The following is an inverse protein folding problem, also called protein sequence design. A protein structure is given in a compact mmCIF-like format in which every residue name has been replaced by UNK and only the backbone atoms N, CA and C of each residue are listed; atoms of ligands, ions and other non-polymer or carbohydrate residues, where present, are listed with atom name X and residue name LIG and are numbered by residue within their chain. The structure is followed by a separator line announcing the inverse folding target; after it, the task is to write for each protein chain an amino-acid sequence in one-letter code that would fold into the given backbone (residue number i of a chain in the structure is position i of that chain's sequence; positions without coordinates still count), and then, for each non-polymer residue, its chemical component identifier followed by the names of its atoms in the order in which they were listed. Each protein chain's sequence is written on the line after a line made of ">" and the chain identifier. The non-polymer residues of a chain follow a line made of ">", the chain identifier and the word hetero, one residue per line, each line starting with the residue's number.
data_IF_826472231253
#
_entry.id   IF_826472231253
#
_cell.length_a   1.000
_cell.length_b   1.000
_cell.length_c   1.000
_cell.angle_alpha   90.00
_cell.angle_beta   90.00
_cell.angle_gamma   90.00
#
_symmetry.space_group_name_H-M   'P 1'
#
loop_
_entity.id
_entity.type
_entity.pdbx_description
1 polymer ?
#
# COMPACT_ATOMS: atom_id res chain seq x y z
N UNK A 1 -11.86 3.73 1.16
CA UNK A 1 -11.98 2.72 2.36
C UNK A 1 -11.42 1.48 1.94
N UNK A 2 -10.31 0.76 2.58
CA UNK A 2 -9.79 -0.44 2.16
C UNK A 2 -11.14 -1.65 1.58
N UNK A 3 -10.74 -2.02 0.41
CA UNK A 3 -11.57 -3.32 -0.04
C UNK A 3 -11.42 -4.64 0.42
N UNK A 4 -11.84 -4.59 1.32
CA UNK A 4 -12.12 -5.92 2.08
C UNK A 4 -12.56 -7.44 1.03
N UNK A 5 -13.19 -7.23 0.46
CA UNK A 5 -14.29 -7.94 -0.57
C UNK A 5 -13.34 -8.51 -1.70
N UNK A 6 -12.45 -7.12 -2.31
CA UNK A 6 -11.10 -7.44 -3.28
C UNK A 6 -10.10 -8.43 -2.59
N UNK A 7 -9.40 -8.14 -1.46
CA UNK A 7 -8.29 -8.36 -0.71
C UNK A 7 -9.30 -10.34 -0.49
N UNK A 8 -10.16 -11.01 -0.18
CA UNK A 8 -10.63 -12.08 -0.21
C UNK A 8 -10.71 -12.74 -1.54
N UNK A 9 -11.17 -11.94 -2.49
CA UNK A 9 -11.21 -12.60 -3.81
C UNK A 9 -9.54 -13.12 -4.09
N UNK A 10 -8.45 -12.00 -3.77
CA UNK A 10 -7.61 -11.97 -4.11
C UNK A 10 -6.63 -13.62 -3.20
N UNK A 11 -7.24 -13.37 -1.91
CA UNK A 11 -6.77 -14.33 -1.30
C UNK A 11 -7.40 -15.68 -1.58
N UNK A 12 -8.28 -15.92 -1.53
CA UNK A 12 -9.33 -17.39 -2.37
C UNK A 12 -8.40 -17.59 -3.53
N UNK A 13 -8.12 -16.72 -4.87
CA UNK A 13 -7.19 -16.79 -5.72
C UNK A 13 -6.22 -17.37 -5.85
N UNK A 14 -5.34 -17.25 -4.83
CA UNK A 14 -3.84 -17.39 -4.74
C UNK A 14 -3.91 -18.86 -3.88
N UNK A 15 -5.06 -19.70 -3.47
CA UNK A 15 -5.17 -20.22 -2.37
C UNK A 15 -5.21 -20.61 -1.01
N UNK A 16 -4.90 -19.35 -0.39
CA UNK A 16 -4.75 -18.66 0.32
C UNK A 16 -6.17 -18.11 1.54
N UNK A 17 -7.28 -19.00 1.15
CA UNK A 17 -8.18 -18.67 1.33
C UNK A 17 -8.32 -18.91 2.72
N UNK A 18 -7.47 -19.42 3.45
CA UNK A 18 -7.85 -19.74 5.25
C UNK A 18 -7.53 -18.05 5.97
N UNK A 19 -6.39 -17.34 4.81
CA UNK A 19 -6.06 -16.25 5.57
C UNK A 19 -7.01 -15.26 5.62
N UNK A 20 -8.21 -15.38 4.95
CA UNK A 20 -9.53 -14.42 5.33
C UNK A 20 -10.38 -14.82 6.44
N UNK A 21 -10.14 -16.41 7.09
CA UNK A 21 -10.28 -16.11 8.20
C UNK A 21 -9.32 -15.73 9.78
N UNK A 22 -8.09 -15.25 9.62
CA UNK A 22 -7.03 -15.38 10.45
C UNK A 22 -6.68 -13.75 10.04
N UNK A 23 -6.55 -13.15 9.41
CA UNK A 23 -6.17 -11.84 8.50
C UNK A 23 -7.89 -11.15 8.95
N UNK A 24 -8.74 -11.66 8.23
CA UNK A 24 -10.13 -10.47 8.44
C UNK A 24 -10.61 -10.43 9.54
N UNK A 25 -10.71 -10.32 10.54
CA UNK A 25 -11.01 -10.00 12.18
C UNK A 25 -9.59 -9.12 12.16
N UNK A 26 -8.56 -9.49 12.13
CA UNK A 26 -7.37 -8.40 12.51
C UNK A 26 -7.36 -7.00 11.63
N UNK A 27 -7.33 -7.10 10.59
CA UNK A 27 -7.47 -6.15 9.46
C UNK A 27 -8.66 -5.27 9.87
N UNK A 28 -9.37 -5.83 9.65
CA UNK A 28 -10.89 -4.77 10.36
C UNK A 28 -10.71 -4.02 11.54
N UNK A 29 -10.43 -4.73 12.61
CA UNK A 29 -10.31 -4.16 13.79
C UNK A 29 -8.89 -2.76 13.41
N UNK A 30 -7.80 -2.61 12.81
CA UNK A 30 -6.79 -2.18 12.64
C UNK A 30 -7.57 -1.13 11.61
N UNK A 31 -8.12 -1.38 10.42
CA UNK A 31 -8.22 -0.26 9.03
C UNK A 31 -9.49 0.57 9.11
N UNK A 32 -10.46 0.02 10.68
CA UNK A 32 -11.70 0.64 11.22
C UNK A 32 -11.35 1.84 12.20
N UNK A 33 -10.42 2.30 12.67
CA UNK A 33 -10.05 3.41 13.83
C UNK A 33 -10.44 3.06 15.54
N UNK A 34 -10.73 1.69 15.54
CA UNK A 34 -10.40 1.62 16.81
C UNK A 34 -8.70 1.53 17.83
N UNK A 35 -7.60 1.46 16.95
CA UNK A 35 -6.66 1.23 16.93
C UNK A 35 -5.61 2.38 17.05
N UNK A 36 -5.83 3.05 16.24
CA UNK A 36 -4.56 4.47 16.34
C UNK A 36 -5.66 6.32 16.47
N UNK A 37 -5.32 6.90 17.36
CA UNK A 37 -5.91 8.06 17.65
C UNK A 37 -6.18 9.00 16.34
N UNK A 38 -4.77 9.34 14.99
CA UNK A 38 -4.80 10.00 14.03
C UNK A 38 -5.66 9.10 12.51
N UNK A 39 -6.45 7.95 13.21
CA UNK A 39 -6.88 7.10 11.84
C UNK A 39 -7.63 8.18 11.41
N UNK A 40 -8.53 8.37 12.11
CA UNK A 40 -10.07 9.00 11.43
C UNK A 40 -9.49 10.36 10.59
N UNK A 41 -8.52 11.29 10.72
CA UNK A 41 -7.72 12.85 9.96
C UNK A 41 -7.06 11.62 8.88
N UNK A 42 -6.63 10.45 9.02
CA UNK A 42 -5.97 9.65 7.43
C UNK A 42 -6.80 9.45 6.94
N UNK A 43 -7.82 8.72 7.39
CA UNK A 43 -8.81 8.45 6.83
C UNK A 43 -10.22 9.51 5.87
N UNK A 44 -9.90 10.35 5.90
CA UNK A 44 -10.56 11.31 6.09
C UNK A 44 -9.77 12.05 4.67
N UNK A 45 -8.59 12.30 4.75
CA UNK A 45 -7.61 12.69 3.83
C UNK A 45 -7.60 11.96 2.44
N UNK A 46 -7.28 10.34 2.90
CA UNK A 46 -7.77 9.41 1.69
C UNK A 46 -8.83 9.54 1.10
N UNK A 47 -9.99 9.77 1.43
CA UNK A 47 -11.92 9.89 0.99
C UNK A 47 -11.53 10.86 0.12
N UNK A 48 -10.88 11.79 0.57
CA UNK A 48 -11.40 13.56 -0.26
C UNK A 48 -10.50 13.24 -1.03
N UNK A 49 -9.12 12.27 -1.68
CA UNK A 49 -8.50 12.24 -2.64
C UNK A 49 -9.01 12.33 -4.08
N UNK A 50 -10.05 11.34 -4.37
CA UNK A 50 -10.77 11.23 -5.78
C UNK A 50 -11.43 12.73 -6.12
N UNK A 51 -11.99 13.24 -5.22
CA UNK A 51 -12.64 14.26 -5.59
C UNK A 51 -11.80 15.70 -5.82
N UNK A 52 -10.44 15.42 -5.43
CA UNK A 52 -9.56 16.66 -5.70
C UNK A 52 -8.59 16.11 -6.97
N UNK A 53 -8.67 15.32 -7.42
CA UNK A 53 -8.06 15.03 -8.85
C UNK A 53 -8.47 16.18 -9.69
N UNK A 54 -7.52 16.99 -10.05
CA UNK A 54 -7.20 18.05 -11.12
C UNK A 54 -6.95 19.31 -10.49
N UNK A 55 -7.14 19.25 -8.87
CA UNK A 55 -6.35 20.59 -8.04
C UNK A 55 -4.91 20.12 -7.21
N UNK A 56 -3.95 20.10 -7.72
CA UNK A 56 -2.88 19.76 -6.97
C UNK A 56 -2.17 20.47 -6.05
N UNK A 57 -2.64 21.49 -5.40
CA UNK A 57 -2.46 22.17 -4.18
C UNK A 57 -3.53 20.97 -3.36
N UNK A 58 -4.30 21.29 -3.58
CA UNK A 58 -5.62 20.30 -3.13
C UNK A 58 -5.14 18.66 -2.38
N UNK A 59 -4.50 18.03 -3.77
CA UNK A 59 -4.35 16.82 -3.97
C UNK A 59 -3.22 17.12 -2.64
N UNK A 60 -1.75 17.81 -2.65
CA UNK A 60 -0.72 17.87 -1.89
C UNK A 60 -1.46 18.08 -0.49
N UNK A 61 -2.22 19.30 -0.30
CA UNK A 61 -2.30 19.44 0.84
C UNK A 61 -2.95 18.04 1.74
N UNK A 62 -3.74 17.11 1.24
CA UNK A 62 -4.22 15.90 1.74
C UNK A 62 -3.08 14.74 1.95
N UNK A 63 -2.19 14.95 0.80
CA UNK A 63 -1.17 13.97 1.33
C UNK A 63 -0.10 14.61 2.07
N UNK A 64 0.22 15.49 2.42
CA UNK A 64 0.67 15.85 3.09
C UNK A 64 0.04 15.75 5.14
N UNK A 65 -0.84 15.55 4.94
CA UNK A 65 -1.78 14.90 6.15
C UNK A 65 -1.44 13.27 6.69
N UNK A 66 -0.59 12.61 5.51
CA UNK A 66 0.24 11.28 5.45
C UNK A 66 1.10 11.76 6.11
N UNK A 67 1.97 12.85 6.22
CA UNK A 67 3.32 12.59 6.72
C UNK A 67 3.76 11.97 7.99
N UNK A 68 4.65 11.64 8.36
CA UNK A 68 6.00 11.63 7.49
C UNK A 68 6.02 10.92 6.20
N UNK A 69 6.44 10.52 4.81
CA UNK A 69 6.65 10.08 3.90
C UNK A 69 8.15 9.46 3.79
N UNK A 70 8.12 8.29 3.78
CA UNK A 70 9.63 7.46 4.20
C UNK A 70 10.24 6.83 2.71
N UNK A 71 9.27 6.10 1.80
CA UNK A 71 9.61 5.22 0.99
C UNK A 71 9.19 6.01 -0.32
N UNK A 72 10.34 6.85 -1.60
CA UNK A 72 9.51 6.79 -2.56
C UNK A 72 10.94 7.30 -3.52
N UNK A 73 11.06 8.56 -4.54
CA UNK A 73 9.65 9.65 -4.58
C UNK A 73 8.90 8.94 -5.06
N UNK A 74 7.57 9.90 -4.94
CA UNK A 74 6.19 9.26 -5.11
C UNK A 74 5.86 10.89 -6.15
N UNK A 75 4.98 10.27 -7.49
CA UNK A 75 4.44 10.47 -8.51
C UNK A 75 3.18 10.65 -8.61
N UNK A 76 2.14 11.64 -7.69
CA UNK A 76 0.70 10.88 -8.06
C UNK A 76 0.12 12.21 -8.54
N UNK A 77 -0.60 11.75 -9.96
CA UNK A 77 -0.79 13.30 -10.31
C UNK A 77 0.53 13.97 -10.63
N UNK A 78 -0.30 15.38 -10.91
CA UNK A 78 0.73 16.45 -11.29
C UNK A 78 1.85 16.64 -9.85
N UNK A 79 1.25 16.00 -8.60
CA UNK A 79 2.13 16.14 -7.21
C UNK A 79 3.11 15.23 -7.05
N UNK A 80 4.20 15.96 -6.62
CA UNK A 80 5.90 14.94 -6.46
C UNK A 80 5.80 15.07 -5.05
N UNK A 81 5.69 14.29 -4.08
CA UNK A 81 6.05 13.99 -2.79
C UNK A 81 7.72 13.65 -2.83
N UNK A 82 8.55 14.78 -2.36
CA UNK A 82 9.89 14.06 -1.81
C UNK A 82 10.19 13.45 -0.55
N UNK A 83 10.04 12.09 -0.89
CA UNK A 83 10.50 11.18 0.26
C UNK A 83 11.88 11.03 0.91
N UNK A 84 11.89 10.57 2.28
CA UNK A 84 13.02 10.60 2.90
C UNK A 84 14.26 9.63 2.09
N UNK A 85 13.52 8.60 1.71
CA UNK A 85 14.54 7.64 0.71
C UNK A 85 14.43 7.76 -0.77
N UNK A 86 15.61 7.68 -0.86
CA UNK A 86 15.82 7.18 -2.53
C UNK A 86 15.68 5.82 -2.89
N UNK A 87 14.94 5.25 -2.78
CA UNK A 87 14.11 4.02 -2.88
C UNK A 87 13.89 3.57 -4.14
N UNK A 88 14.01 4.54 -4.87
CA UNK A 88 14.37 4.27 -6.58
C UNK A 88 15.78 3.86 -6.46
N UNK A 89 16.55 4.86 -6.43
CA UNK A 89 18.39 3.60 -6.47
C UNK A 89 18.27 2.63 -6.21
N UNK A 90 17.77 2.19 -4.56
CA UNK A 90 17.75 0.73 -3.97
C UNK A 90 17.28 -0.21 -5.26
N UNK A 91 15.71 0.25 -5.53
CA UNK A 91 15.14 -0.50 -6.90
C UNK A 91 16.24 -0.84 -8.20
N UNK A 92 17.03 0.15 -8.48
CA UNK A 92 17.64 0.43 -9.78
C UNK A 92 18.78 -0.79 -9.78
N UNK A 93 19.29 -0.88 -8.29
CA UNK A 93 20.61 -1.93 -8.38
C UNK A 93 20.05 -3.23 -8.25
N UNK A 94 18.68 -3.43 -7.30
CA UNK A 94 18.28 -5.12 -7.24
C UNK A 94 17.27 -5.36 -8.53
N UNK A 95 16.44 -4.83 -9.12
CA UNK A 95 16.15 -5.18 -10.38
C UNK A 95 16.20 -5.89 -10.99
N UNK A 96 17.56 -6.04 -11.59
CA UNK A 96 17.83 -6.78 -12.72
C UNK A 96 19.05 -8.00 -11.71
N UNK A 97 18.93 -8.16 -10.29
CA UNK A 97 19.89 -9.01 -9.91
C UNK A 97 18.84 -10.32 -9.21
N UNK A 98 17.72 -9.78 -9.00
CA UNK A 98 17.07 -10.73 -8.49
C UNK A 98 16.13 -11.54 -10.09
N UNK A 99 15.76 -13.34 -9.47
CA UNK A 99 14.82 -13.84 -10.23
C UNK A 99 13.87 -12.91 -11.06
N UNK A 100 13.70 -13.24 -12.26
CA UNK A 100 12.27 -12.47 -13.04
C UNK A 100 10.94 -12.30 -12.52
N UNK A 101 10.65 -11.46 -12.66
CA UNK A 101 9.35 -11.14 -11.49
C UNK A 101 8.18 -11.43 -12.21
N UNK A 102 8.36 -11.62 -14.00
CA UNK A 102 6.71 -12.02 -14.59
C UNK A 102 5.72 -13.14 -13.61
N UNK A 103 4.70 -12.55 -13.83
CA UNK A 103 3.74 -14.27 -13.01
C UNK A 103 4.03 -14.03 -11.90
N UNK A 104 5.11 -13.66 -10.83
CA UNK A 104 5.34 -14.33 -9.43
C UNK A 104 3.98 -13.76 -8.84
N UNK A 105 3.76 -14.47 -7.49
CA UNK A 105 3.21 -13.93 -6.28
C UNK A 105 3.71 -13.84 -5.11
N UNK A 106 3.62 -12.08 -4.42
CA UNK A 106 5.16 -12.21 -3.98
C UNK A 106 4.28 -11.63 -2.79
N UNK A 107 5.43 -11.94 -1.43
CA UNK A 107 5.16 -11.59 -0.24
C UNK A 107 6.25 -10.21 -0.04
N UNK A 108 6.09 -8.98 0.36
CA UNK A 108 6.93 -7.87 0.53
C UNK A 108 6.83 -7.56 2.32
N UNK A 109 7.87 -8.00 3.10
CA UNK A 109 8.07 -8.30 4.41
C UNK A 109 8.35 -6.87 5.13
N UNK A 110 7.80 -5.80 5.56
CA UNK A 110 8.06 -4.38 5.80
C UNK A 110 8.29 -3.77 4.81
N UNK A 111 6.93 -3.80 4.14
CA UNK A 111 6.74 -3.03 3.12
C UNK A 111 6.85 -1.59 2.54
N UNK A 112 6.38 -1.18 4.18
CA UNK A 112 6.38 0.22 4.11
C UNK A 112 4.99 0.45 3.83
N UNK A 113 5.36 1.96 2.75
CA UNK A 113 3.79 2.42 2.33
C UNK A 113 3.59 1.55 0.79
N UNK A 114 4.15 0.74 0.62
CA UNK A 114 3.94 -0.52 -0.63
C UNK A 114 4.88 0.29 -1.59
N UNK A 115 5.79 1.25 -1.64
CA UNK A 115 6.81 1.45 -2.96
C UNK A 115 7.31 0.25 -3.32
N UNK A 116 7.84 -0.28 -2.94
CA UNK A 116 8.42 -1.77 -3.97
C UNK A 116 7.63 -2.38 -4.41
N UNK A 117 6.64 -2.94 -3.72
CA UNK A 117 5.43 -3.26 -3.96
C UNK A 117 4.95 -3.54 -5.22
N UNK A 118 4.27 -2.21 -5.43
CA UNK A 118 4.65 -1.20 -7.22
C UNK A 118 5.55 -1.09 -7.64
N UNK A 119 6.66 -0.80 -7.41
CA UNK A 119 7.76 -1.31 -8.38
C UNK A 119 7.80 -2.71 -8.89
N UNK A 120 7.61 -3.81 -7.99
CA UNK A 120 7.68 -4.73 -8.42
C UNK A 120 6.37 -5.62 -9.10
N UNK A 121 5.37 -4.84 -8.96
CA UNK A 121 4.27 -4.69 -10.64
C UNK A 121 4.31 -4.46 -11.43
N UNK A 122 4.94 -3.36 -11.54
CA UNK A 122 5.13 -2.57 -12.52
C UNK A 122 6.41 -3.69 -13.32
N UNK A 123 7.24 -4.34 -12.47
CA UNK A 123 7.95 -5.48 -13.43
C UNK A 123 7.78 -6.83 -13.64
N UNK A 124 6.21 -7.05 -13.46
CA UNK A 124 5.06 -7.96 -14.09
C UNK A 124 5.04 -8.82 -12.85
N UNK A 125 5.21 -8.86 -12.23
CA UNK A 125 4.41 -9.77 -10.70
C UNK A 125 3.59 -9.74 -10.93
N UNK A 126 2.48 -11.10 -10.89
CA UNK A 126 1.25 -11.14 -10.93
C UNK A 126 0.35 -11.05 -9.44
N UNK A 127 0.95 -10.65 -8.56
CA UNK A 127 -0.02 -10.23 -7.13
C UNK A 127 1.37 -9.48 -6.23
N UNK A 128 0.88 -8.55 -5.57
CA UNK A 128 1.97 -8.37 -4.20
C UNK A 128 1.21 -8.03 -3.27
N UNK A 129 1.40 -8.82 -1.98
CA UNK A 129 0.70 -8.96 -0.89
C UNK A 129 2.18 -8.14 -0.13
N UNK A 130 1.98 -7.16 0.56
CA UNK A 130 2.80 -6.07 1.92
C UNK A 130 2.17 -6.79 3.00
N UNK A 131 3.32 -6.51 3.82
CA UNK A 131 2.97 -6.45 5.06
C UNK A 131 3.59 -5.63 6.11
N UNK A 132 3.05 -4.93 6.83
CA UNK A 132 3.85 -4.18 7.82
C UNK A 132 2.67 -3.92 8.68
N UNK A 133 3.36 -3.33 10.46
CA UNK A 133 2.58 -3.50 11.12
C UNK A 133 2.29 -1.89 11.58
N UNK A 134 2.77 -0.95 11.00
CA UNK A 134 2.26 0.49 11.09
C UNK A 134 1.41 0.65 10.20
N UNK A 135 0.19 1.06 10.76
CA UNK A 135 -1.09 1.56 9.94
C UNK A 135 -1.14 2.69 9.14
N UNK A 136 0.06 3.97 9.69
CA UNK A 136 -0.30 4.87 8.75
C UNK A 136 0.48 4.47 6.98
N UNK A 137 1.58 3.73 6.70
CA UNK A 137 2.08 2.87 5.84
C UNK A 137 1.21 2.30 5.07
N UNK A 138 -0.17 1.35 5.98
CA UNK A 138 -1.61 1.08 4.95
C UNK A 138 -2.18 2.30 4.69
N UNK A 139 -2.58 3.47 5.47
CA UNK A 139 -3.14 4.25 5.03
C UNK A 139 -2.31 5.31 3.62
N UNK A 140 -1.17 5.21 3.74
CA UNK A 140 -0.52 6.12 2.73
C UNK A 140 -0.28 5.00 1.21
N UNK A 141 -0.22 3.80 1.30
CA UNK A 141 -0.09 3.17 0.29
C UNK A 141 -2.11 3.02 0.03
N UNK A 142 -3.25 3.19 0.56
CA UNK A 142 -4.66 3.37 0.43
C UNK A 142 -4.51 4.89 -0.57
N UNK A 143 -3.68 6.08 -0.13
CA UNK A 143 -3.70 7.55 -0.30
C UNK A 143 -3.21 6.82 -1.90
N UNK A 144 -1.76 6.44 -2.43
CA UNK A 144 -0.97 5.94 -3.88
C UNK A 144 -2.23 5.30 -4.71
N UNK A 145 -2.67 4.39 -3.72
CA UNK A 145 -3.68 3.95 -4.92
C UNK A 145 -5.22 4.27 -5.23
N UNK A 146 -5.43 5.63 -5.02
CA UNK A 146 -6.41 6.35 -5.30
C UNK A 146 -6.02 6.27 -6.55
N UNK A 147 -4.58 6.67 -7.17
CA UNK A 147 -3.91 6.83 -8.85
C UNK A 147 -3.75 6.32 -9.32
N UNK A 148 -3.00 5.01 -8.69
CA UNK A 148 -2.18 4.25 -9.27
C UNK A 148 -3.51 2.99 -9.56
N UNK A 149 -4.48 2.57 -8.83
CA UNK A 149 -5.85 2.24 -9.08
C UNK A 149 -5.27 0.40 -9.22
N UNK A 150 -4.25 0.25 -8.74
CA UNK A 150 -3.63 -1.54 -9.35
C UNK A 150 -4.74 -2.29 -8.39
N UNK A 151 -5.24 -3.21 -8.67
CA UNK A 151 -6.39 -4.28 -8.27
C UNK A 151 -5.65 -5.14 -7.58
N UNK A 152 -4.08 -5.56 -7.58
CA UNK A 152 -3.93 -6.68 -7.28
C UNK A 152 -2.07 -6.55 -6.46
N UNK A 153 -2.49 -5.18 -5.97
CA UNK A 153 -1.29 -4.95 -5.31
C UNK A 153 -2.02 -4.61 -3.58
N UNK A 154 -1.91 -5.67 -1.95
CA UNK A 154 -2.32 -4.83 -1.05
C UNK A 154 -1.09 -4.74 -0.09
N UNK A 155 -1.56 -3.93 0.80
CA UNK A 155 -0.66 -3.50 1.65
C UNK A 155 -1.43 -3.70 2.88
N UNK A 156 -0.80 -4.58 4.11
CA UNK A 156 -1.56 -5.21 4.89
C UNK A 156 -0.75 -4.50 6.52
N UNK A 157 -1.69 -4.23 7.30
CA UNK A 157 -1.25 -3.43 8.62
C UNK A 157 -1.06 -4.65 9.88
N UNK A 158 -0.37 -5.13 9.22
CA UNK A 158 0.27 -6.96 10.26
C UNK A 158 1.79 -7.17 10.03
N UNK A 159 1.72 -7.63 11.20
CA UNK A 159 3.22 -8.18 11.37
C UNK A 159 3.22 -9.94 10.66
N UNK A 160 4.71 -10.09 10.64
CA UNK A 160 4.87 -11.49 9.97
C UNK A 160 4.45 -12.46 10.49
N UNK A 161 4.94 -12.26 11.66
CA UNK A 161 4.33 -13.79 12.61
C UNK A 161 2.79 -13.74 12.73
N UNK A 162 2.03 -12.58 12.30
CA UNK A 162 0.26 -12.59 12.52
C UNK A 162 -0.11 -13.15 10.90
N UNK A 163 0.95 -13.51 10.12
CA UNK A 163 0.25 -13.86 9.02
C UNK A 163 -0.01 -15.63 9.31
N UNK A 164 -0.91 -16.28 8.34
CA UNK A 164 -0.97 -17.85 8.40
C UNK A 164 0.35 -18.94 7.54
#
# INVERSE_FOLDING_TARGET
>A
MFDFDALAGCLDNLGLGHWNEELGPLLRRRLTGQTHGDWKRWNQAVQALPGARGDAQRVRELLMALHPWRKGPLRLDEVEIDTEWRSDWKWARVKDAVAPLDGRRILDVGSGNGYYALQMRRAGAATVIGVDPTLLFAMQFLAINVFEQDPAVFVLPCRLEETP
#
